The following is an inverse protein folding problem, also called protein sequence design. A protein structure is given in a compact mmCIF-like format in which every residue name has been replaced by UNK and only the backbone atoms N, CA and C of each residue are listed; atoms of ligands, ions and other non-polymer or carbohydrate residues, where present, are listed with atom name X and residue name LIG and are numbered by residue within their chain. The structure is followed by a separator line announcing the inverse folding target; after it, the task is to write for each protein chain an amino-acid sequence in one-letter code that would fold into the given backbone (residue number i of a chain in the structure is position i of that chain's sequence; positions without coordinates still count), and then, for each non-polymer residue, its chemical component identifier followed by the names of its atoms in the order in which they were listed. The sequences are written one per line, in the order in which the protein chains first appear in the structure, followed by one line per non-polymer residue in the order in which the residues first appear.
data_IF_388814614576
#
_entry.id   IF_388814614576
#
_cell.length_a   1.000
_cell.length_b   1.000
_cell.length_c   1.000
_cell.angle_alpha   90.00
_cell.angle_beta   90.00
_cell.angle_gamma   90.00
#
_symmetry.space_group_name_H-M   'P 1'
#
loop_
_entity.id
_entity.type
_entity.pdbx_description
1 polymer ?
#
# COMPACT_ATOMS: atom_id res chain seq x y z
N UNK A 1 -18.91 -4.83 5.50
CA UNK A 1 -17.64 -4.73 5.17
C UNK A 1 -16.87 -3.58 5.79
N UNK A 2 -16.00 -3.98 6.43
CA UNK A 2 -15.19 -3.12 7.43
C UNK A 2 -14.32 -2.29 6.24
N UNK A 3 -13.62 -1.06 6.94
CA UNK A 3 -12.74 0.12 5.95
C UNK A 3 -11.83 -0.96 5.29
N UNK A 4 -11.23 -1.87 6.31
CA UNK A 4 -9.84 -2.83 6.36
C UNK A 4 -10.24 -4.00 5.11
N UNK A 5 -11.44 -4.56 5.13
CA UNK A 5 -11.60 -5.56 3.87
C UNK A 5 -12.19 -5.11 2.41
N UNK A 6 -12.83 -3.60 2.28
CA UNK A 6 -12.98 -2.43 1.39
C UNK A 6 -11.81 -2.18 0.76
N UNK A 7 -10.39 -2.20 1.94
CA UNK A 7 -9.43 -1.48 1.07
C UNK A 7 -8.35 -2.68 0.63
N UNK A 8 -8.86 -4.02 1.00
CA UNK A 8 -7.89 -5.13 0.75
C UNK A 8 -8.56 -5.87 -1.05
N UNK A 9 -9.95 -5.09 -0.66
CA UNK A 9 -10.20 -5.58 -1.82
C UNK A 9 -10.02 -4.65 -2.97
N UNK A 10 -9.73 -3.29 -3.26
CA UNK A 10 -9.21 -2.25 -3.77
C UNK A 10 -7.87 -2.57 -4.03
N UNK A 11 -6.90 -2.97 -3.24
CA UNK A 11 -5.60 -3.85 -3.68
C UNK A 11 -5.76 -4.49 -4.68
N UNK A 12 -6.94 -5.66 -4.71
CA UNK A 12 -6.88 -7.06 -5.46
C UNK A 12 -7.07 -6.57 -6.58
N UNK A 13 -7.48 -5.73 -7.13
CA UNK A 13 -8.85 -5.30 -8.00
C UNK A 13 -7.61 -4.16 -8.95
N UNK A 14 -6.45 -3.74 -8.04
CA UNK A 14 -5.38 -2.57 -8.53
C UNK A 14 -4.32 -3.88 -9.54
N UNK A 15 -4.10 -4.94 -8.09
CA UNK A 15 -2.96 -6.22 -8.48
C UNK A 15 -3.71 -6.64 -9.98
N UNK A 16 -4.90 -7.20 -9.60
CA UNK A 16 -5.27 -8.20 -10.66
C UNK A 16 -5.53 -7.58 -12.10
N UNK A 17 -6.37 -6.46 -12.03
CA UNK A 17 -6.30 -5.25 -13.00
C UNK A 17 -5.37 -4.89 -14.00
N UNK A 18 -3.79 -4.78 -13.34
CA UNK A 18 -2.80 -4.26 -13.96
C UNK A 18 -2.15 -5.72 -14.39
N UNK A 19 -2.35 -6.58 -14.34
CA UNK A 19 -1.39 -8.22 -14.28
C UNK A 19 -2.45 -8.47 -15.32
N UNK A 20 -3.81 -8.28 -15.42
CA UNK A 20 -4.46 -9.02 -16.75
C UNK A 20 -5.09 -7.75 -17.56
N UNK A 21 -4.31 -6.72 -17.60
CA UNK A 21 -4.14 -5.54 -18.27
C UNK A 21 -5.71 -5.02 -18.56
N UNK A 22 -6.96 -5.51 -17.90
CA UNK A 22 -8.27 -5.13 -17.59
C UNK A 22 -8.81 -4.02 -17.05
N UNK A 23 -7.63 -3.00 -16.28
CA UNK A 23 -8.06 -1.66 -16.21
C UNK A 23 -7.07 -0.90 -16.65
N UNK A 24 -7.59 0.20 -16.94
CA UNK A 24 -6.28 1.74 -17.31
C UNK A 24 -5.54 2.14 -16.57
N UNK A 25 -4.96 3.15 -16.71
CA UNK A 25 -3.80 3.67 -15.45
C UNK A 25 -4.58 4.60 -14.73
N UNK A 26 -5.80 5.32 -15.33
CA UNK A 26 -6.16 6.21 -14.36
C UNK A 26 -7.28 5.82 -13.33
N UNK A 27 -7.84 4.07 -13.87
CA UNK A 27 -8.43 3.51 -12.95
C UNK A 27 -7.98 3.17 -11.28
N UNK A 28 -6.51 2.91 -12.22
CA UNK A 28 -5.34 2.28 -11.11
C UNK A 28 -5.60 3.26 -10.27
N UNK A 29 -4.97 4.38 -10.70
CA UNK A 29 -4.26 5.63 -9.98
C UNK A 29 -5.71 6.05 -8.44
N UNK A 30 -7.10 5.98 -9.36
CA UNK A 30 -8.25 6.14 -8.68
C UNK A 30 -8.55 4.63 -7.36
N UNK A 31 -8.41 4.10 -7.82
CA UNK A 31 -8.20 2.11 -6.91
C UNK A 31 -7.13 3.02 -5.51
N UNK A 32 -5.83 3.24 -5.77
CA UNK A 32 -5.08 3.50 -4.82
C UNK A 32 -5.24 4.44 -4.28
N UNK A 33 -6.14 5.57 -4.64
CA UNK A 33 -6.39 7.01 -3.47
C UNK A 33 -7.40 6.77 -2.90
N UNK A 34 -8.07 5.70 -3.31
CA UNK A 34 -8.95 5.10 -2.52
C UNK A 34 -8.57 4.21 -1.08
N UNK A 35 -7.57 3.36 -1.79
CA UNK A 35 -7.03 2.52 -0.39
C UNK A 35 -6.02 3.28 0.22
N UNK A 36 -5.63 4.34 -0.07
CA UNK A 36 -4.79 5.44 0.78
C UNK A 36 -5.34 6.51 1.69
N UNK A 37 -6.95 6.76 1.59
CA UNK A 37 -7.73 7.00 1.92
C UNK A 37 -8.47 6.03 3.04
N UNK A 38 -8.81 5.14 2.71
CA UNK A 38 -9.37 4.00 3.86
C UNK A 38 -8.61 3.74 5.07
N UNK A 39 -7.07 3.66 4.48
CA UNK A 39 -5.65 3.21 5.21
C UNK A 39 -5.39 4.74 6.33
N UNK A 40 -6.12 5.87 5.99
CA UNK A 40 -5.18 7.46 6.28
C UNK A 40 -4.18 6.96 6.26
N UNK A 41 -3.39 6.70 4.61
CA UNK A 41 -2.19 7.20 4.09
C UNK A 41 -1.89 8.37 3.68
N UNK A 42 -1.62 9.48 4.80
CA UNK A 42 -1.53 11.03 4.42
C UNK A 42 -0.48 11.05 3.32
N UNK A 43 0.76 10.39 3.35
CA UNK A 43 2.12 10.71 2.91
C UNK A 43 2.06 10.16 1.31
N UNK A 44 1.11 8.79 1.16
CA UNK A 44 0.54 8.22 -0.04
C UNK A 44 0.09 9.61 -0.83
N UNK A 45 -1.48 9.68 0.10
CA UNK A 45 -2.26 10.78 -0.49
C UNK A 45 -1.76 12.01 -1.38
N UNK A 46 -0.45 12.53 -0.64
CA UNK A 46 -0.23 13.68 -1.17
C UNK A 46 0.18 13.44 -2.83
N UNK A 47 1.31 12.04 -2.70
CA UNK A 47 1.52 11.34 -3.72
C UNK A 47 0.37 11.34 -5.18
N UNK A 48 -0.93 10.78 -4.70
CA UNK A 48 -1.66 10.01 -5.59
C UNK A 48 -2.83 11.33 -6.07
N UNK A 49 -2.88 12.80 -5.10
CA UNK A 49 -2.94 13.92 -5.37
C UNK A 49 -2.66 14.63 -6.13
N UNK A 50 -0.82 14.49 -6.35
CA UNK A 50 -0.15 15.23 -7.43
C UNK A 50 -0.31 14.05 -8.71
N UNK A 51 -0.38 12.93 -8.74
CA UNK A 51 -0.79 12.30 -9.91
C UNK A 51 -1.86 12.08 -10.91
N UNK A 52 -3.21 12.59 -9.98
CA UNK A 52 -4.64 13.28 -10.56
C UNK A 52 -4.99 14.74 -10.66
N UNK A 53 -4.19 15.02 -9.87
CA UNK A 53 -4.28 16.67 -9.55
C UNK A 53 -2.98 17.23 -10.68
N UNK A 54 -2.52 16.70 -10.81
CA UNK A 54 -1.01 17.16 -11.33
C UNK A 54 0.13 18.20 -10.65
N UNK A 55 1.21 18.40 -10.55
CA UNK A 55 2.50 18.39 -9.69
C UNK A 55 2.54 19.92 -9.87
N UNK A 56 2.39 20.84 -8.50
CA UNK A 56 2.11 21.73 -8.41
C UNK A 56 3.62 22.75 -8.87
N UNK A 57 3.29 24.11 -9.14
CA UNK A 57 4.39 24.55 -9.74
C UNK A 57 4.69 26.03 -9.11
N UNK A 58 5.92 26.41 -8.82
CA UNK A 58 5.80 27.85 -8.86
C UNK A 58 5.16 29.03 -10.02
N UNK A 59 5.60 30.54 -9.33
CA UNK A 59 5.00 31.21 -10.54
C UNK A 59 6.15 31.72 -11.63
N UNK A 60 6.94 31.09 -11.82
CA UNK A 60 8.23 30.77 -12.90
C UNK A 60 7.75 29.64 -13.47
N UNK A 61 6.67 28.61 -13.55
CA UNK A 61 6.24 27.64 -14.09
C UNK A 61 7.44 25.98 -14.30
N UNK A 62 8.17 26.32 -13.00
CA UNK A 62 8.67 25.09 -12.59
C UNK A 62 8.04 24.28 -11.26
N UNK A 63 8.07 22.94 -11.07
CA UNK A 63 7.79 22.37 -10.06
C UNK A 63 7.92 22.73 -8.70
N UNK A 64 7.59 23.02 -7.80
CA UNK A 64 7.79 22.97 -6.40
C UNK A 64 8.86 22.08 -5.94
N UNK A 65 10.20 22.51 -5.01
CA UNK A 65 11.08 21.15 -4.80
C UNK A 65 10.42 20.05 -3.86
N UNK A 66 9.54 20.00 -3.01
CA UNK A 66 9.00 19.03 -2.29
C UNK A 66 8.39 17.90 -3.14
N UNK A 67 7.19 18.54 -3.96
CA UNK A 67 6.69 17.75 -5.22
C UNK A 67 7.77 17.13 -6.18
N UNK A 68 8.53 17.88 -6.43
CA UNK A 68 9.71 17.18 -7.27
C UNK A 68 10.16 16.05 -6.76
N UNK A 69 11.06 16.01 -5.66
CA UNK A 69 11.45 15.39 -4.75
C UNK A 69 10.22 14.36 -4.94
N UNK A 70 8.78 13.98 -4.67
CA UNK A 70 7.82 13.49 -4.59
C UNK A 70 7.96 12.20 -5.94
N UNK A 71 8.06 13.48 -6.77
CA UNK A 71 7.94 12.87 -8.21
C UNK A 71 8.55 11.86 -8.61
N UNK A 72 10.49 12.05 -8.58
CA UNK A 72 11.96 11.80 -8.69
C UNK A 72 11.78 10.30 -7.78
N UNK A 73 11.17 10.05 -6.85
CA UNK A 73 11.18 9.22 -5.65
C UNK A 73 10.21 7.79 -6.17
N UNK A 74 9.12 8.72 -6.93
CA UNK A 74 7.91 7.76 -7.32
C UNK A 74 7.62 7.28 -8.86
N UNK A 75 9.02 7.18 -9.69
CA UNK A 75 9.48 6.54 -10.41
C UNK A 75 9.58 7.92 -11.65
N UNK A 76 9.06 9.39 -11.69
CA UNK A 76 9.11 10.00 -12.40
C UNK A 76 10.27 10.67 -12.80
N UNK A 77 11.05 10.51 -12.11
CA UNK A 77 12.76 10.70 -12.49
C UNK A 77 12.97 9.99 -14.02
N UNK A 78 14.54 10.85 -14.66
CA UNK A 78 14.91 10.28 -15.52
C UNK A 78 16.06 11.49 -15.15
N UNK A 79 17.29 10.98 -16.00
CA UNK A 79 18.33 11.49 -16.70
C UNK A 79 19.14 11.92 -17.39
N UNK A 80 19.40 13.01 -18.04
CA UNK A 80 19.62 13.58 -19.40
C UNK A 80 21.01 14.98 -18.99
N UNK A 81 22.15 14.45 -19.92
CA UNK A 81 23.35 15.29 -19.84
C UNK A 81 23.40 15.80 -18.33
N UNK A 82 23.79 14.66 -17.53
CA UNK A 82 24.03 14.40 -16.22
C UNK A 82 23.39 15.08 -15.15
N UNK A 83 21.95 15.87 -15.69
CA UNK A 83 21.35 16.56 -14.81
C UNK A 83 19.90 15.64 -14.80
N UNK A 84 19.40 15.84 -13.73
CA UNK A 84 17.77 15.40 -13.02
C UNK A 84 16.37 16.20 -13.53
N UNK A 85 15.73 15.07 -14.20
CA UNK A 85 14.45 15.72 -14.55
C UNK A 85 13.12 15.07 -14.61
N UNK A 86 12.22 15.61 -14.21
CA UNK A 86 11.27 14.58 -13.94
C UNK A 86 10.14 14.73 -15.01
N UNK A 87 8.95 13.60 -15.47
CA UNK A 87 7.93 13.97 -16.23
C UNK A 87 6.96 14.44 -15.28
N UNK A 88 6.03 15.32 -15.85
CA UNK A 88 4.73 15.93 -15.57
C UNK A 88 3.48 15.21 -16.03
N UNK A 89 3.75 14.77 -16.85
CA UNK A 89 1.88 14.58 -17.46
C UNK A 89 1.38 13.75 -16.80
N UNK A 90 0.41 13.71 -16.87
CA UNK A 90 -0.87 12.71 -16.31
C UNK A 90 -0.93 11.40 -17.42
N UNK A 91 -1.68 10.17 -16.76
CA UNK A 91 -1.19 9.06 -17.19
C UNK A 91 -2.21 9.07 -18.49
N UNK A 92 -3.60 9.90 -18.24
CA UNK A 92 -4.29 9.92 -19.32
C UNK A 92 -3.60 11.15 -20.34
N UNK A 93 -3.13 12.05 -20.10
CA UNK A 93 -2.47 12.54 -21.22
C UNK A 93 -1.42 11.25 -22.02
N UNK A 94 -0.97 10.55 -21.37
CA UNK A 94 -0.14 9.72 -21.49
C UNK A 94 -0.90 8.93 -22.76
N UNK A 95 -1.67 8.36 -22.57
CA UNK A 95 -2.82 7.50 -22.97
C UNK A 95 -3.02 8.30 -24.07
N UNK A 96 -3.73 9.49 -23.98
CA UNK A 96 -4.39 10.18 -25.22
C UNK A 96 -3.34 10.42 -26.38
N UNK A 97 -1.93 10.56 -26.16
CA UNK A 97 -0.63 11.01 -26.57
C UNK A 97 -0.79 9.58 -27.50
N UNK A 98 -0.55 8.65 -27.17
CA UNK A 98 -0.38 7.49 -27.55
C UNK A 98 -1.43 6.73 -28.57
N UNK A 99 -2.52 7.43 -27.95
CA UNK A 99 -3.59 7.01 -29.00
C UNK A 99 -3.57 8.12 -30.05
N UNK A 100 -3.78 8.95 -30.14
CA UNK A 100 -3.43 10.08 -31.17
C UNK A 100 -2.39 10.04 -32.13
N UNK A 101 -1.18 9.50 -31.77
CA UNK A 101 -0.34 9.52 -32.67
C UNK A 101 0.07 8.09 -32.89
N UNK A 102 -0.26 6.71 -33.06
CA UNK A 102 -0.68 5.84 -33.84
C UNK A 102 -2.17 5.86 -34.55
N UNK A 103 -2.91 6.34 -34.44
CA UNK A 103 -3.77 7.15 -35.62
C UNK A 103 -3.25 7.97 -37.06
N UNK A 104 -1.85 8.86 -36.53
CA UNK A 104 -1.57 9.63 -37.00
C UNK A 104 -0.75 8.88 -38.35
N UNK A 105 -0.11 7.61 -37.35
CA UNK A 105 1.03 6.69 -38.03
C UNK A 105 0.51 5.70 -39.17
N UNK A 106 -1.10 5.08 -38.77
CA UNK A 106 -1.94 4.05 -39.62
C UNK A 106 -2.37 5.13 -40.42
N UNK A 107 -2.67 6.79 -40.85
CA UNK A 107 -3.31 7.38 -41.56
C UNK A 107 -2.05 7.51 -42.89
N UNK A 108 -0.44 7.28 -42.41
CA UNK A 108 0.28 7.46 -43.53
C UNK A 108 0.96 6.87 -44.32
N UNK A 109 -0.26 5.21 -43.95
CA UNK A 109 0.86 4.12 -44.43
C UNK A 109 -0.62 3.55 -45.75
N UNK A 110 -1.45 4.56 -46.07
CA UNK A 110 -2.38 4.22 -46.77
C UNK A 110 -2.79 4.93 -48.28
N UNK A 111 -1.69 6.30 -48.49
CA UNK A 111 -1.83 6.69 -49.99
C UNK A 111 -0.63 7.21 -50.42
N UNK A 112 -0.89 5.57 -51.39
CA UNK A 112 -0.17 5.46 -52.51
C UNK A 112 -0.23 6.90 -53.28
N UNK A 113 0.30 7.82 -53.87
CA UNK A 113 0.49 8.90 -55.49
C UNK A 113 1.20 8.38 -56.08
N UNK A 114 0.24 7.85 -57.19
CA UNK A 114 1.27 7.35 -58.83
C UNK A 114 1.60 9.02 -59.14
N UNK A 115 2.74 9.42 -59.71
CA UNK A 115 3.46 10.29 -59.97
C UNK A 115 4.15 10.04 -61.22
N UNK A 116 4.36 10.78 -62.22
CA UNK A 116 5.16 10.99 -63.50
C UNK A 116 5.77 11.70 -64.04
N UNK A 117 6.94 12.10 -64.37
CA UNK A 117 7.97 12.94 -64.46
C UNK A 117 9.47 12.99 -63.54
N UNK A 118 10.64 13.48 -64.08
CA UNK A 118 11.73 13.36 -63.58
C UNK A 118 11.41 14.35 -61.91
N UNK A 119 11.06 15.84 -62.49
CA UNK A 119 10.48 16.56 -61.06
C UNK A 119 9.80 15.95 -59.90
N UNK A 120 8.92 14.77 -60.80
CA UNK A 120 7.85 14.80 -59.28
C UNK A 120 8.38 13.48 -58.88
N UNK A 121 9.57 12.71 -59.36
CA UNK A 121 10.19 11.78 -58.95
C UNK A 121 10.83 12.09 -57.59
N UNK A 122 11.64 13.75 -58.08
CA UNK A 122 12.45 14.24 -56.73
C UNK A 122 11.29 14.64 -56.08
N UNK A 123 10.49 15.75 -55.95
CA UNK A 123 9.69 15.72 -54.93
C UNK A 123 8.88 14.28 -54.38
N UNK A 124 8.15 13.57 -55.10
CA UNK A 124 8.54 12.51 -54.37
C UNK A 124 9.34 11.61 -52.94
N UNK A 125 10.12 11.62 -53.43
CA UNK A 125 11.62 11.24 -52.86
C UNK A 125 11.57 11.81 -51.45
N UNK A 126 12.04 13.39 -51.48
CA UNK A 126 11.40 14.09 -50.37
C UNK A 126 10.44 14.32 -49.39
N UNK A 127 9.30 13.90 -50.32
CA UNK A 127 7.96 13.49 -49.66
C UNK A 127 8.07 12.54 -49.18
N UNK A 128 8.81 11.39 -48.96
CA UNK A 128 9.22 9.96 -48.87
C UNK A 128 9.63 10.27 -47.54
N UNK A 129 11.06 10.57 -48.03
CA UNK A 129 11.69 11.08 -46.89
C UNK A 129 11.22 11.85 -45.27
N UNK A 130 10.58 12.72 -45.62
CA UNK A 130 9.97 13.61 -44.39
C UNK A 130 9.29 12.71 -43.83
N UNK A 131 7.88 12.11 -44.47
CA UNK A 131 7.03 10.98 -44.13
C UNK A 131 7.67 9.93 -43.19
N UNK A 132 9.36 9.48 -43.93
CA UNK A 132 9.80 8.24 -43.04
C UNK A 132 10.06 9.32 -41.65
N UNK A 133 11.02 10.20 -41.76
CA UNK A 133 11.58 10.78 -40.82
C UNK A 133 10.26 11.44 -39.59
N UNK A 134 9.22 12.01 -40.28
CA UNK A 134 8.36 11.85 -38.83
C UNK A 134 7.63 11.06 -38.40
N UNK A 135 7.47 9.75 -39.29
CA UNK A 135 7.12 8.57 -38.78
C UNK A 135 7.75 8.12 -37.51
N UNK A 136 9.28 7.76 -37.76
CA UNK A 136 10.48 7.30 -36.97
C UNK A 136 9.86 8.01 -35.81
N UNK A 137 9.81 9.44 -36.00
CA UNK A 137 9.74 10.44 -34.26
C UNK A 137 8.90 10.26 -33.85
N UNK A 138 8.02 10.08 -34.70
CA UNK A 138 6.33 9.51 -34.10
C UNK A 138 6.38 8.13 -33.05
N UNK A 139 6.50 7.00 -33.58
CA UNK A 139 7.14 5.58 -33.16
C UNK A 139 8.10 5.92 -31.74
N UNK A 140 9.30 6.55 -31.99
CA UNK A 140 10.19 6.95 -30.82
C UNK A 140 9.23 7.64 -29.53
N UNK A 141 8.32 8.85 -30.21
CA UNK A 141 7.78 9.08 -28.79
C UNK A 141 6.47 8.57 -28.57
N UNK A 142 6.00 7.37 -29.29
CA UNK A 142 4.95 6.60 -28.75
C UNK A 142 5.46 5.43 -27.89
N UNK A 143 6.87 5.29 -28.26
CA UNK A 143 7.94 4.27 -27.01
C UNK A 143 7.81 5.09 -25.28
N UNK A 144 8.48 6.41 -25.97
CA UNK A 144 8.65 6.87 -24.60
C UNK A 144 7.60 7.02 -23.69
N UNK A 145 6.28 7.38 -24.11
CA UNK A 145 5.01 7.53 -23.69
C UNK A 145 4.99 6.26 -22.97
N UNK A 146 4.52 5.12 -23.59
CA UNK A 146 4.23 3.84 -23.46
C UNK A 146 5.33 3.84 -22.25
N UNK A 147 6.65 4.00 -22.27
CA UNK A 147 7.73 3.57 -20.87
C UNK A 147 7.29 4.15 -20.12
N UNK A 148 7.15 5.91 -19.85
CA UNK A 148 6.66 6.43 -19.27
C UNK A 148 5.42 5.63 -17.95
N UNK A 149 4.04 5.37 -19.17
CA UNK A 149 3.03 4.64 -18.82
C UNK A 149 3.11 3.38 -17.59
N UNK A 150 4.27 2.61 -18.58
CA UNK A 150 3.98 1.81 -17.64
C UNK A 150 5.40 1.75 -15.98
N UNK A 151 6.08 2.70 -16.00
CA UNK A 151 6.74 2.95 -15.02
C UNK A 151 5.76 3.22 -13.91
N UNK A 152 4.17 4.46 -14.42
CA UNK A 152 3.08 4.81 -13.29
C UNK A 152 2.54 3.99 -13.10
N UNK A 153 2.30 2.55 -13.79
CA UNK A 153 1.51 1.16 -13.61
C UNK A 153 2.26 0.43 -12.95
N UNK A 154 3.63 -0.04 -12.90
CA UNK A 154 4.32 -0.47 -11.67
C UNK A 154 4.42 0.51 -10.46
N UNK A 155 4.70 1.75 -10.38
CA UNK A 155 4.55 2.40 -8.89
C UNK A 155 3.13 2.08 -8.10
N UNK A 156 1.94 1.91 -8.91
CA UNK A 156 0.64 1.51 -8.61
C UNK A 156 0.77 0.13 -8.00
N UNK A 157 0.88 -0.68 -9.10
CA UNK A 157 1.08 -1.79 -8.81
C UNK A 157 1.91 -2.46 -7.22
N UNK A 158 2.74 -1.79 -7.11
CA UNK A 158 3.76 -1.60 -6.30
C UNK A 158 3.30 -1.49 -4.79
N UNK A 159 2.74 -0.32 -4.77
CA UNK A 159 1.45 0.56 -3.66
C UNK A 159 0.82 -0.50 -3.31
N UNK A 160 -0.29 -0.78 -4.20
CA UNK A 160 -1.24 -1.65 -3.77
C UNK A 160 -0.70 -3.20 -3.34
N UNK A 161 0.71 -3.42 -3.94
CA UNK A 161 0.52 -4.69 -3.36
C UNK A 161 1.43 -4.65 -1.82
N UNK A 162 1.98 -4.11 -1.86
CA UNK A 162 2.56 -3.56 -0.32
C UNK A 162 1.08 -3.22 0.91
N UNK A 163 0.48 -2.10 0.54
CA UNK A 163 -1.07 -2.11 1.48
C UNK A 163 -1.75 -3.87 1.37
N UNK A 164 -1.71 -4.29 0.53
CA UNK A 164 -2.35 -5.55 0.73
C UNK A 164 -1.51 -6.56 1.82
N UNK A 165 0.00 -6.38 1.36
CA UNK A 165 0.65 -7.74 2.59
C UNK A 165 0.73 -6.50 4.14
N UNK A 166 0.84 -5.53 3.86
CA UNK A 166 0.42 -4.32 5.42
C UNK A 166 -1.15 -5.24 5.56
N UNK A 167 -2.19 -4.40 5.42
CA UNK A 167 -3.53 -5.11 5.70
C UNK A 167 -3.66 -6.52 5.93
N UNK A 168 -3.15 -7.56 5.42
CA UNK A 168 -3.46 -9.28 5.68
C UNK A 168 -2.66 -9.25 6.65
N UNK A 169 -0.94 -8.67 7.01
CA UNK A 169 -0.25 -8.77 8.36
C UNK A 169 -0.91 -8.50 9.73
N UNK A 170 -1.62 -7.46 9.28
CA UNK A 170 -2.26 -6.48 10.52
C UNK A 170 -3.69 -7.14 11.32
N UNK A 171 -4.36 -7.55 9.90
CA UNK A 171 -5.37 -8.63 10.38
C UNK A 171 -4.87 -9.88 10.98
N UNK A 172 -4.31 -10.40 10.55
CA UNK A 172 -3.26 -12.11 10.84
C UNK A 172 -3.21 -11.87 12.36
N UNK A 173 -2.42 -10.75 12.59
CA UNK A 173 -1.87 -10.36 14.07
C UNK A 173 -2.97 -9.96 14.93
N UNK A 174 -3.66 -9.25 14.59
CA UNK A 174 -5.48 -8.78 15.41
C UNK A 174 -5.90 -10.04 15.76
N UNK A 175 -6.19 -10.74 14.59
CA UNK A 175 -7.48 -12.04 14.72
C UNK A 175 -6.05 -13.19 16.21
N UNK A 176 -4.94 -13.38 15.74
CA UNK A 176 -4.03 -14.26 16.89
C UNK A 176 -4.77 -13.31 18.04
N UNK A 177 -4.37 -11.62 18.11
CA UNK A 177 -4.46 -11.18 19.36
C UNK A 177 -5.66 -11.43 20.60
N UNK A 178 -6.66 -11.64 19.16
CA UNK A 178 -7.89 -11.55 20.19
C UNK A 178 -8.28 -12.72 20.68
N UNK A 179 -7.72 -13.57 19.74
CA UNK A 179 -8.07 -14.97 19.88
C UNK A 179 -7.32 -15.56 21.51
N UNK A 180 -6.00 -15.02 21.60
CA UNK A 180 -5.42 -15.66 22.73
C UNK A 180 -6.14 -14.71 23.74
N UNK A 181 -6.68 -13.27 23.72
CA UNK A 181 -7.23 -12.83 24.36
C UNK A 181 -8.40 -13.02 25.03
N UNK A 182 -9.40 -13.66 24.31
CA UNK A 182 -10.66 -14.71 24.50
C UNK A 182 -10.12 -15.89 25.51
N UNK A 183 -9.05 -16.16 24.88
CA UNK A 183 -8.47 -17.37 26.07
C UNK A 183 -8.45 -17.24 27.32
N UNK A 184 -7.49 -16.27 27.28
CA UNK A 184 -7.03 -15.59 28.67
C UNK A 184 -8.05 -15.08 28.98
N UNK A 185 -8.98 -14.58 28.81
CA UNK A 185 -10.37 -13.88 29.81
C UNK A 185 -11.34 -14.97 30.13
N UNK A 186 -11.38 -16.36 29.37
CA UNK A 186 -12.22 -17.52 30.06
C UNK A 186 -11.09 -18.07 31.14
N UNK A 187 -10.25 -18.42 30.74
CA UNK A 187 -8.79 -18.70 31.98
C UNK A 187 -8.92 -18.03 33.13
N UNK A 188 -9.14 -16.57 32.90
CA UNK A 188 -9.42 -15.88 34.30
C UNK A 188 -10.58 -15.53 34.71
N UNK A 189 -11.70 -16.01 33.58
CA UNK A 189 -13.11 -15.87 34.68
C UNK A 189 -13.46 -16.74 36.06
N UNK A 190 -12.60 -17.79 35.74
CA UNK A 190 -12.63 -18.87 36.95
C UNK A 190 -11.69 -18.13 38.26
N UNK A 191 -11.02 -17.51 37.81
CA UNK A 191 -10.20 -16.90 38.86
C UNK A 191 -10.75 -15.58 40.47
N UNK A 192 -10.38 -15.99 41.24
CA UNK A 192 -10.61 -14.95 42.31
C UNK A 192 -10.98 -13.51 41.68
N UNK A 193 -12.35 -12.83 42.57
CA UNK A 193 -12.52 -11.36 42.38
C UNK A 193 -11.62 -10.12 42.40
N UNK A 194 -10.51 -10.66 43.58
CA UNK A 194 -9.44 -9.94 43.83
C UNK A 194 -8.59 -10.14 42.23
N UNK A 195 -8.27 -10.83 41.86
CA UNK A 195 -7.85 -11.09 40.54
C UNK A 195 -8.23 -10.19 39.77
N UNK A 196 -9.38 -10.45 39.02
CA UNK A 196 -10.29 -9.60 38.50
C UNK A 196 -9.95 -7.68 38.76
N UNK A 197 -9.96 -7.53 39.88
CA UNK A 197 -10.28 -6.12 40.23
C UNK A 197 -9.03 -5.28 39.61
N UNK A 198 -7.72 -6.69 39.89
CA UNK A 198 -6.24 -6.03 39.81
C UNK A 198 -6.35 -5.73 38.28
N UNK A 199 -6.88 -6.49 37.13
CA UNK A 199 -7.01 -6.86 36.11
C UNK A 199 -7.45 -4.92 35.57
N UNK A 200 -8.55 -4.72 35.93
CA UNK A 200 -9.70 -3.43 35.81
C UNK A 200 -8.47 -2.35 36.06
N UNK A 201 -8.47 -2.60 37.23
CA UNK A 201 -7.04 -1.17 37.95
C UNK A 201 -5.72 -0.99 37.34
N UNK A 202 -5.39 -1.95 36.09
CA UNK A 202 -4.58 -1.66 35.19
C UNK A 202 -5.39 -1.29 34.20
N UNK A 203 -6.40 -1.80 33.11
CA UNK A 203 -7.12 -0.86 32.45
C UNK A 203 -7.35 -0.10 32.13
N UNK A 204 -7.77 0.94 33.62
CA UNK A 204 -8.18 1.76 33.56
C UNK A 204 -6.47 3.04 34.06
N UNK A 205 -5.65 2.49 34.07
CA UNK A 205 -3.96 2.94 34.29
C UNK A 205 -3.00 3.21 32.79
N UNK A 206 -4.03 2.70 32.16
CA UNK A 206 -3.34 2.51 30.78
C UNK A 206 -3.91 3.58 29.34
N UNK A 207 -5.64 4.23 30.11
CA UNK A 207 -6.02 4.95 29.07
C UNK A 207 -5.52 6.28 29.59
N UNK A 208 -4.43 6.65 30.48
CA UNK A 208 -4.14 7.69 31.03
C UNK A 208 -2.93 7.68 30.15
N UNK A 209 -2.02 8.82 29.62
CA UNK A 209 -1.10 9.47 29.15
C UNK A 209 -0.19 10.08 29.50
N UNK A 210 -0.04 9.79 31.29
CA UNK A 210 0.48 10.21 32.33
C UNK A 210 1.48 8.81 32.48
N UNK A 211 3.22 9.13 32.66
CA UNK A 211 3.70 8.22 32.62
C UNK A 211 4.17 7.57 33.94
N UNK A 212 4.10 8.31 34.99
CA UNK A 212 3.53 8.36 36.96
C UNK A 212 2.27 6.55 36.32
N UNK A 213 1.34 7.01 35.45
CA UNK A 213 0.00 6.04 35.70
C UNK A 213 0.85 4.65 34.67
N UNK A 214 1.62 4.57 33.88
CA UNK A 214 2.02 3.71 33.24
C UNK A 214 3.05 2.75 34.40
N UNK A 215 3.70 3.26 35.52
CA UNK A 215 4.75 2.50 35.81
C UNK A 215 3.98 1.91 37.15
N UNK A 216 2.63 2.70 37.84
CA UNK A 216 1.90 1.75 38.65
C UNK A 216 1.31 1.10 37.89
N UNK A 217 0.89 0.89 36.67
CA UNK A 217 0.07 0.05 35.81
C UNK A 217 1.02 -1.36 35.72
N UNK A 218 1.93 -1.19 35.64
CA UNK A 218 3.60 -2.39 35.69
C UNK A 218 3.70 -2.84 36.86
N UNK A 219 4.07 -2.01 37.81
CA UNK A 219 3.84 -2.63 39.43
C UNK A 219 2.39 -3.62 39.66
N UNK A 220 1.21 -2.85 39.32
CA UNK A 220 0.19 -3.75 39.33
C UNK A 220 0.01 -5.14 38.84
N UNK A 221 0.75 -4.79 37.36
CA UNK A 221 0.56 -6.11 36.71
C UNK A 221 1.72 -7.19 37.40
N UNK A 222 2.55 -6.90 38.13
CA UNK A 222 3.38 -7.97 38.68
C UNK A 222 2.67 -8.32 40.04
N UNK A 223 2.04 -7.26 40.52
CA UNK A 223 0.88 -8.16 41.70
C UNK A 223 -0.11 -9.23 40.95
N UNK A 224 -0.64 -9.19 39.86
CA UNK A 224 -1.33 -9.74 39.16
C UNK A 224 -0.61 -10.98 38.75
N UNK A 225 0.12 -10.97 38.39
CA UNK A 225 1.14 -12.40 37.49
C UNK A 225 1.27 -12.98 39.25
N UNK A 226 2.14 -12.88 40.37
CA UNK A 226 2.10 -13.22 41.06
C UNK A 226 0.64 -13.88 42.20
N UNK A 227 -0.46 -13.12 41.75
CA UNK A 227 -1.41 -13.98 42.51
C UNK A 227 -2.13 -14.79 41.54
N UNK A 228 -2.18 -14.74 40.43
CA UNK A 228 -2.46 -15.70 39.57
C UNK A 228 -1.20 -16.57 39.30
N UNK A 229 -0.45 -16.63 39.74
CA UNK A 229 0.74 -18.30 39.54
C UNK A 229 0.17 -18.80 41.03
N UNK A 230 -0.24 -18.09 41.95
CA UNK A 230 -0.68 -19.01 43.62
C UNK A 230 -1.98 -19.87 43.46
N UNK A 231 -2.99 -18.76 42.67
CA UNK A 231 -4.38 -19.25 42.46
C UNK A 231 -4.48 -20.82 41.53
N UNK A 232 -3.29 -20.65 40.26
CA UNK A 232 -3.27 -21.67 39.47
C UNK A 232 -2.32 -22.94 39.82
N UNK A 233 -1.29 -22.85 40.37
CA UNK A 233 -0.83 -23.27 41.67
C UNK A 233 -1.57 -24.11 42.59
N UNK A 234 -2.38 -23.68 43.25
CA UNK A 234 -3.23 -24.26 44.07
C UNK A 234 -5.00 -25.05 43.72
N UNK A 235 -5.00 -24.60 42.21
CA UNK A 235 -6.08 -25.11 41.73
C UNK A 235 -5.56 -26.37 40.69
N UNK A 236 -4.12 -26.38 40.44
CA UNK A 236 -4.18 -27.37 39.38
C UNK A 236 -2.85 -28.14 40.29
N UNK A 237 -1.96 -28.01 40.77
CA UNK A 237 -0.76 -28.12 41.20
C UNK A 237 -0.89 -29.39 42.66
N UNK A 238 -1.95 -28.60 43.80
CA UNK A 238 -2.50 -29.57 44.33
C UNK A 238 -3.80 -30.35 44.31
N UNK A 239 -4.27 -30.25 43.63
CA UNK A 239 -5.29 -31.18 43.05
C UNK A 239 -4.54 -32.82 42.28
N UNK A 240 -3.78 -32.50 41.58
CA UNK A 240 -2.92 -33.37 40.85
C UNK A 240 -1.68 -34.29 42.11
N UNK A 241 -1.51 -33.19 43.03
CA UNK A 241 -0.66 -33.98 44.28
C UNK A 241 -1.49 -35.00 44.96
N UNK A 242 -2.85 -34.54 45.52
CA UNK A 242 -3.43 -35.25 46.09
C UNK A 242 -4.18 -36.23 45.19
N UNK A 243 -4.15 -36.44 43.89
CA UNK A 243 -4.21 -37.44 42.78
C UNK A 243 -3.81 -38.64 43.34
N UNK A 244 -2.29 -38.17 43.14
CA UNK A 244 -1.04 -39.17 43.12
C UNK A 244 -0.37 -39.60 44.75
N UNK A 245 -0.83 -39.19 45.83
CA UNK A 245 -1.06 -39.36 47.27
C UNK A 245 -1.90 -40.65 47.62
N UNK A 246 -1.47 -41.74 47.91
CA UNK A 246 -2.16 -42.89 48.17
C UNK A 246 -2.44 -42.09 49.60
N UNK A 247 -4.19 -42.95 49.82
CA UNK A 247 -4.84 -42.73 51.06
C UNK A 247 -3.82 -42.63 52.35
N UNK A 248 -3.09 -43.38 52.60
CA UNK A 248 -2.47 -43.58 53.82
C UNK A 248 -1.33 -42.69 54.18
N UNK A 249 -0.53 -41.29 52.88
CA UNK A 249 -0.03 -40.86 53.43
C UNK A 249 -0.44 -39.31 53.73
N UNK A 250 -1.71 -39.26 53.27
CA UNK A 250 -2.60 -37.98 53.89
C UNK A 250 -2.34 -37.59 55.57
N UNK A 251 -3.07 -38.74 56.26
CA UNK A 251 -2.98 -39.25 57.46
C UNK A 251 -1.28 -38.12 57.96
N UNK A 252 -0.37 -38.42 57.55
CA UNK A 252 1.02 -37.86 58.13
C UNK A 252 1.26 -36.21 58.18
N UNK A 253 0.62 -35.57 57.02
CA UNK A 253 0.40 -34.28 56.58
C UNK A 253 -0.57 -33.74 57.03
N UNK A 254 -1.05 -33.85 57.89
CA UNK A 254 -2.10 -32.97 58.90
C UNK A 254 -1.64 -33.38 60.22
#
# INVERSE_FOLDING_TARGET
MDKIERALEACEKVIDGIEDSTITTESALLLCTKIARLTNDEVNMIWLQYEYGGYPKNNEGKVIRDAWNIAYKKGRGFQENGNSYIFTELASELEEKIIAQQKAVGNFTTNGASVSGEQALIAMNRLTENVHESTTAMVANIASAKKRLSLLKAQYYEYALKKQIELTFGNVATSVFMNYRERVDLALSDLSKETLLKLQAIEGKLDSDNPEMYSQALTTCRRLFESVAVELFDKYFLSILIRHIKPNQVKKLM
#
